data_IF_153845524470
#
_entry.id   IF_153845524470
#
_cell.length_a   1.000
_cell.length_b   1.000
_cell.length_c   1.000
_cell.angle_alpha   90.00
_cell.angle_beta   90.00
_cell.angle_gamma   90.00
#
_symmetry.space_group_name_H-M   'P 1'
#
loop_
_entity.id
_entity.type
_entity.pdbx_description
1 polymer ?
#
# COMPACT_ATOMS: atom_id res chain seq x y z
N UNK A 1 24.42 -8.74 -13.45
CA UNK A 1 25.94 -8.47 -13.21
C UNK A 1 26.82 -10.20 -13.81
N UNK A 2 27.66 -10.69 -14.38
CA UNK A 2 27.87 -11.67 -14.60
C UNK A 2 29.68 -12.10 -13.83
N UNK A 3 29.00 -12.89 -12.97
CA UNK A 3 30.60 -13.14 -11.97
C UNK A 3 31.08 -13.73 -12.48
N UNK A 4 32.55 -13.59 -13.14
CA UNK A 4 33.54 -14.38 -13.53
C UNK A 4 34.63 -15.12 -12.58
N UNK A 5 34.98 -14.13 -11.48
CA UNK A 5 35.92 -13.73 -10.45
C UNK A 5 35.42 -13.29 -9.24
N UNK A 6 35.80 -13.62 -7.99
CA UNK A 6 35.52 -13.19 -7.17
C UNK A 6 36.70 -11.93 -6.45
N UNK A 7 37.42 -11.73 -6.88
CA UNK A 7 38.36 -10.36 -6.83
C UNK A 7 38.18 -9.47 -7.49
N UNK A 8 38.34 -8.94 -8.93
CA UNK A 8 38.24 -7.93 -9.65
C UNK A 8 36.48 -7.80 -9.38
N UNK A 9 35.66 -8.81 -9.83
CA UNK A 9 34.15 -8.24 -9.96
C UNK A 9 33.06 -7.97 -8.60
N UNK A 10 33.84 -8.05 -7.55
CA UNK A 10 32.92 -7.58 -6.54
C UNK A 10 33.34 -6.13 -6.03
N UNK A 11 34.74 -5.69 -6.06
CA UNK A 11 35.03 -4.55 -6.04
C UNK A 11 34.54 -3.52 -6.23
N UNK A 12 33.91 -3.51 -7.64
CA UNK A 12 32.92 -2.53 -7.61
C UNK A 12 31.61 -2.31 -6.61
N UNK A 13 31.30 -3.13 -5.37
CA UNK A 13 30.41 -3.63 -4.71
C UNK A 13 29.33 -3.29 -5.21
N UNK A 14 28.51 -3.56 -6.82
CA UNK A 14 27.55 -3.71 -7.67
C UNK A 14 27.14 -4.63 -7.21
N UNK A 15 27.69 -6.17 -7.19
CA UNK A 15 26.89 -7.13 -7.03
C UNK A 15 26.38 -7.02 -5.18
N UNK A 16 26.78 -6.28 -4.53
CA UNK A 16 26.54 -6.59 -3.03
C UNK A 16 25.04 -5.92 -3.07
N UNK A 17 25.53 -4.37 -3.85
CA UNK A 17 24.22 -3.41 -3.35
C UNK A 17 22.93 -3.95 -4.31
N UNK A 18 23.13 -4.66 -5.20
CA UNK A 18 22.05 -5.83 -5.82
C UNK A 18 21.61 -6.58 -5.38
N UNK A 19 22.26 -7.58 -4.59
CA UNK A 19 22.00 -8.09 -3.94
C UNK A 19 21.00 -7.51 -2.68
N UNK A 20 21.56 -7.01 -1.68
CA UNK A 20 20.41 -6.29 -0.95
C UNK A 20 19.49 -5.41 -1.13
N UNK A 21 19.44 -5.00 -2.46
CA UNK A 21 17.84 -4.48 -3.05
C UNK A 21 17.20 -5.36 -3.51
N UNK A 22 17.84 -7.17 -3.73
CA UNK A 22 16.93 -8.04 -4.01
C UNK A 22 15.84 -8.27 -2.88
N UNK A 23 16.68 -8.26 -1.72
CA UNK A 23 15.91 -8.59 -0.38
C UNK A 23 15.40 -7.12 0.36
N UNK A 24 15.90 -5.71 -0.03
CA UNK A 24 15.57 -4.90 0.81
C UNK A 24 15.09 -3.73 -0.61
N UNK A 25 13.98 -3.89 -0.83
CA UNK A 25 13.36 -3.01 -1.52
C UNK A 25 13.44 -1.46 -1.95
N UNK A 26 13.27 -0.88 -0.58
CA UNK A 26 13.60 0.21 -0.10
C UNK A 26 15.19 0.86 -0.01
N UNK A 27 16.18 0.05 -0.17
CA UNK A 27 17.82 0.24 -0.96
C UNK A 27 17.43 1.11 -2.01
N UNK A 28 16.94 0.32 -3.07
CA UNK A 28 16.81 0.98 -4.27
C UNK A 28 17.05 2.13 -4.88
N UNK A 29 16.39 3.07 -4.16
CA UNK A 29 16.10 4.69 -4.00
C UNK A 29 17.37 5.51 -3.14
N UNK A 30 18.67 5.01 -3.00
CA UNK A 30 19.38 4.75 -2.31
C UNK A 30 20.46 4.41 -2.85
N UNK A 31 20.56 2.72 -4.26
CA UNK A 31 21.27 2.63 -4.75
C UNK A 31 21.57 3.57 -6.14
N UNK A 32 20.64 4.45 -6.40
CA UNK A 32 19.88 4.95 -7.87
C UNK A 32 20.74 5.71 -8.11
N UNK A 33 21.65 5.40 -9.41
CA UNK A 33 22.89 6.21 -10.03
C UNK A 33 22.47 7.43 -10.57
N UNK A 34 21.22 8.12 -10.61
CA UNK A 34 20.68 8.61 -10.92
C UNK A 34 20.51 10.05 -9.54
N UNK A 35 20.51 9.53 -8.86
CA UNK A 35 20.59 10.66 -7.17
C UNK A 35 21.75 11.07 -6.76
N UNK A 36 22.12 11.84 -6.80
CA UNK A 36 23.07 12.68 -5.74
C UNK A 36 23.61 11.41 -4.91
N UNK A 37 24.88 11.32 -4.77
CA UNK A 37 25.31 10.06 -3.71
C UNK A 37 25.13 9.19 -4.30
N UNK A 38 24.27 8.74 -5.38
CA UNK A 38 23.96 7.37 -5.55
C UNK A 38 24.70 6.47 -6.06
N UNK A 39 25.36 4.95 -6.42
CA UNK A 39 25.82 4.03 -6.71
C UNK A 39 26.93 4.51 -8.09
N UNK A 40 28.18 4.62 -8.01
CA UNK A 40 28.88 4.64 -9.25
C UNK A 40 29.01 3.46 -10.02
N UNK A 41 28.11 2.94 -11.58
CA UNK A 41 28.25 1.86 -11.99
C UNK A 41 29.21 2.20 -12.90
N UNK A 42 30.23 2.85 -13.14
CA UNK A 42 31.68 2.89 -13.51
C UNK A 42 32.50 3.44 -13.22
N UNK A 43 33.02 2.86 -11.51
CA UNK A 43 33.93 3.22 -11.07
C UNK A 43 35.37 3.50 -11.21
N UNK A 44 35.99 5.31 -12.40
CA UNK A 44 36.91 4.68 -12.20
C UNK A 44 37.82 4.97 -11.48
N UNK A 45 38.09 5.86 -10.87
CA UNK A 45 38.96 6.26 -9.43
C UNK A 45 38.26 5.33 -8.12
N UNK A 46 39.74 5.47 -6.87
CA UNK A 46 39.85 4.82 -6.19
C UNK A 46 38.50 5.14 -4.89
N UNK A 47 38.78 6.33 -5.63
CA UNK A 47 37.20 7.21 -4.55
C UNK A 47 36.07 6.46 -4.67
N UNK A 48 35.87 6.54 -6.29
CA UNK A 48 34.50 6.28 -6.63
C UNK A 48 34.20 4.51 -5.61
N UNK A 49 35.22 3.96 -6.10
CA UNK A 49 35.09 2.60 -5.04
C UNK A 49 35.30 2.24 -3.76
N UNK A 50 35.99 3.50 -3.07
CA UNK A 50 35.86 3.45 -1.66
C UNK A 50 34.03 4.52 -1.60
N UNK A 51 33.46 5.45 -1.92
CA UNK A 51 32.19 5.28 -2.05
C UNK A 51 31.24 4.54 -2.25
N UNK A 52 31.07 3.69 -3.37
CA UNK A 52 30.10 2.60 -3.09
C UNK A 52 30.33 1.42 -2.30
N UNK A 53 31.63 1.09 -1.67
CA UNK A 53 32.04 0.25 -0.24
C UNK A 53 31.39 0.79 0.84
N UNK A 54 31.54 2.35 1.02
CA UNK A 54 30.76 2.86 1.96
C UNK A 54 29.26 2.77 2.08
N UNK A 55 28.71 3.25 0.98
CA UNK A 55 27.17 2.94 1.05
C UNK A 55 26.83 1.98 0.67
N UNK A 56 27.58 0.54 0.67
CA UNK A 56 27.07 -0.57 0.95
C UNK A 56 27.21 -0.89 2.68
N UNK A 57 28.23 -0.79 2.95
CA UNK A 57 28.32 -1.01 4.61
C UNK A 57 27.18 0.12 5.30
N UNK A 58 27.23 1.27 5.29
CA UNK A 58 26.32 1.85 6.01
C UNK A 58 24.78 1.72 5.56
N UNK A 59 24.45 1.28 4.13
CA UNK A 59 23.22 0.39 4.18
C UNK A 59 22.53 -1.11 5.11
N UNK A 60 24.27 -1.58 4.59
CA UNK A 60 24.08 -3.01 5.70
C UNK A 60 23.74 -2.40 7.49
N UNK A 61 24.86 -1.45 7.99
CA UNK A 61 24.21 -1.03 9.24
C UNK A 61 23.32 -0.73 9.95
N UNK A 62 22.75 -0.20 8.63
CA UNK A 62 21.04 0.44 9.17
C UNK A 62 20.22 -0.62 9.33
N UNK A 63 20.32 -1.58 8.47
CA UNK A 63 19.75 -2.63 8.54
C UNK A 63 19.73 -3.75 9.58
N UNK A 64 20.68 -3.49 10.30
CA UNK A 64 21.49 -4.09 11.68
C UNK A 64 22.32 -5.48 10.93
N UNK A 65 22.83 -5.53 9.68
CA UNK A 65 23.89 -5.81 9.16
C UNK A 65 25.32 -5.75 9.27
N UNK A 66 25.42 -5.95 10.69
CA UNK A 66 27.13 -5.55 11.69
C UNK A 66 27.91 -6.22 10.12
N UNK A 67 28.84 -5.86 9.55
CA UNK A 67 29.76 -6.53 9.29
C UNK A 67 30.73 -5.57 9.49
N UNK A 68 32.40 -6.31 10.27
CA UNK A 68 33.10 -5.85 10.91
C UNK A 68 34.15 -5.53 9.95
N UNK A 69 34.19 -4.85 9.24
CA UNK A 69 34.64 -4.11 8.01
C UNK A 69 34.83 -2.94 7.28
N UNK A 70 36.03 -2.69 7.79
CA UNK A 70 36.00 -1.51 6.88
C UNK A 70 35.68 -1.20 5.45
N UNK A 71 35.39 0.53 4.71
CA UNK A 71 35.09 0.26 3.09
C UNK A 71 36.72 0.15 2.64
N UNK A 72 37.81 0.58 3.00
CA UNK A 72 38.92 0.04 2.61
C UNK A 72 39.17 -1.12 2.41
N UNK A 73 38.83 -1.59 3.73
CA UNK A 73 39.33 -3.78 4.01
C UNK A 73 38.70 -4.16 3.03
N UNK A 74 37.19 -3.87 2.70
CA UNK A 74 36.07 -4.94 1.99
C UNK A 74 36.66 -4.45 0.04
N UNK A 75 37.71 -3.19 0.02
CA UNK A 75 38.24 -3.12 -1.02
C UNK A 75 39.72 -3.74 -1.58
N UNK A 76 39.95 -4.39 -0.52
CA UNK A 76 41.15 -5.09 -0.31
C UNK A 76 41.26 -6.27 -0.25
N UNK A 77 40.02 -7.21 -0.14
CA UNK A 77 39.27 -8.58 0.61
C UNK A 77 40.12 -9.22 -0.64
N UNK A 78 40.53 -10.34 -0.30
CA UNK A 78 41.28 -11.91 -1.27
C UNK A 78 39.39 -12.27 -1.44
N UNK A 79 39.79 -13.43 -2.83
CA UNK A 79 38.92 -13.98 -3.47
C UNK A 79 38.41 -14.84 -2.24
N UNK A 80 38.68 -15.49 -1.33
CA UNK A 80 38.59 -16.31 -0.19
C UNK A 80 37.63 -14.91 0.99
N UNK A 81 38.03 -13.90 1.37
CA UNK A 81 37.25 -12.96 1.98
C UNK A 81 36.19 -12.72 1.43
N UNK A 82 35.98 -12.26 -0.05
CA UNK A 82 35.05 -12.14 -0.50
C UNK A 82 33.60 -13.25 -0.91
N UNK A 83 34.26 -14.31 -0.71
CA UNK A 83 33.43 -15.63 -1.00
C UNK A 83 33.00 -15.83 0.71
N UNK A 84 33.67 -15.49 1.66
CA UNK A 84 33.25 -15.52 3.21
C UNK A 84 32.06 -14.34 3.36
N UNK A 85 32.22 -12.93 2.67
CA UNK A 85 31.79 -12.15 2.48
C UNK A 85 29.93 -12.24 1.94
N UNK A 86 30.39 -12.92 0.89
CA UNK A 86 29.12 -13.20 0.36
C UNK A 86 28.27 -14.39 0.63
N UNK A 87 28.98 -15.30 1.42
CA UNK A 87 28.77 -15.97 2.25
C UNK A 87 27.62 -15.93 3.32
N UNK A 88 28.04 -15.16 3.91
CA UNK A 88 27.57 -14.22 4.87
C UNK A 88 26.20 -13.47 4.47
N UNK A 89 26.34 -12.41 3.26
CA UNK A 89 24.72 -12.09 2.90
C UNK A 89 24.07 -13.15 2.37
N UNK A 90 24.11 -14.34 1.73
CA UNK A 90 23.56 -15.33 1.40
C UNK A 90 23.06 -16.10 2.52
N UNK A 91 23.54 -16.40 3.59
CA UNK A 91 22.76 -16.66 4.72
C UNK A 91 22.19 -16.05 5.48
N UNK A 92 22.08 -14.56 5.50
CA UNK A 92 21.23 -13.81 6.52
C UNK A 92 20.64 -12.75 5.78
N UNK A 93 20.58 -12.41 4.19
CA UNK A 93 19.49 -11.70 3.62
C UNK A 93 17.97 -12.21 3.66
N UNK A 94 17.89 -13.95 3.33
CA UNK A 94 17.00 -14.51 3.19
C UNK A 94 15.63 -14.25 4.60
N UNK A 95 16.18 -13.54 5.71
CA UNK A 95 15.82 -13.69 6.52
C UNK A 95 15.27 -12.18 6.77
N UNK A 96 15.15 -11.33 5.58
CA UNK A 96 14.31 -9.87 5.11
C UNK A 96 13.03 -10.54 4.35
N UNK A 97 13.12 -11.49 3.69
CA UNK A 97 12.00 -11.69 2.66
C UNK A 97 10.81 -12.05 4.17
N UNK A 98 9.56 -11.17 3.51
CA UNK A 98 8.57 -11.25 5.10
C UNK A 98 7.87 -13.16 4.81
N UNK A 99 7.71 -13.31 6.33
CA UNK A 99 7.47 -15.05 5.91
C UNK A 99 5.44 -14.67 6.46
N UNK A 100 5.24 -13.70 6.80
CA UNK A 100 3.88 -13.76 7.23
C UNK A 100 3.13 -12.35 6.53
N UNK A 101 2.01 -11.98 6.06
CA UNK A 101 1.50 -11.34 5.68
C UNK A 101 0.04 -10.60 6.84
N UNK A 102 0.21 -9.34 7.42
CA UNK A 102 -0.47 -8.97 8.06
C UNK A 102 -1.36 -7.96 7.15
N UNK A 103 -2.83 -8.73 7.32
CA UNK A 103 -3.68 -8.26 6.56
C UNK A 103 -5.23 -6.68 6.82
N UNK A 104 -5.12 -5.79 6.41
CA UNK A 104 -5.69 -4.44 7.02
C UNK A 104 -7.08 -4.42 6.36
N UNK A 105 -7.82 -5.25 7.02
CA UNK A 105 -9.43 -5.49 6.46
C UNK A 105 -10.23 -4.35 6.72
N UNK A 106 -10.83 -3.38 6.39
CA UNK A 106 -11.77 -2.10 6.59
C UNK A 106 -12.49 -1.76 5.60
N UNK A 107 -12.66 -0.34 5.74
CA UNK A 107 -13.09 0.85 5.23
C UNK A 107 -12.59 1.82 4.37
N UNK A 108 -12.71 2.23 3.11
CA UNK A 108 -12.22 3.37 2.64
C UNK A 108 -11.96 4.35 3.46
N UNK A 109 -10.73 5.13 3.92
CA UNK A 109 -10.91 6.56 4.54
C UNK A 109 -11.16 6.14 5.93
N UNK A 110 -11.29 4.96 6.04
CA UNK A 110 -11.56 4.93 7.75
C UNK A 110 -10.10 4.51 8.20
N UNK A 111 -9.54 4.97 9.57
CA UNK A 111 -8.29 4.64 10.22
C UNK A 111 -8.53 3.01 10.10
N UNK A 112 -7.61 2.14 9.98
CA UNK A 112 -7.30 1.17 10.14
C UNK A 112 -6.44 0.68 11.02
N UNK A 113 -6.07 -0.05 12.43
CA UNK A 113 -5.30 -0.33 12.97
C UNK A 113 -5.30 -1.84 13.51
N UNK A 114 -3.79 -2.39 13.59
CA UNK A 114 -3.34 -4.09 13.68
C UNK A 114 -2.63 -3.68 14.81
N UNK A 115 -2.38 -4.76 15.29
CA UNK A 115 -1.61 -4.86 16.52
C UNK A 115 -0.89 -6.67 16.22
N UNK A 116 0.73 -6.48 15.86
CA UNK A 116 1.13 -7.25 16.15
C UNK A 116 1.81 -8.03 17.15
N UNK A 117 1.87 -9.25 17.69
CA UNK A 117 2.00 -9.54 19.14
C UNK A 117 3.52 -10.29 18.64
N UNK A 118 4.35 -9.87 19.75
CA UNK A 118 5.88 -10.61 19.27
C UNK A 118 6.17 -11.29 20.79
N UNK A 119 6.64 -11.88 20.38
CA UNK A 119 6.98 -13.07 21.70
C UNK A 119 8.69 -13.06 21.72
N UNK A 120 9.46 -12.81 23.01
CA UNK A 120 10.73 -13.33 23.07
C UNK A 120 10.97 -14.64 24.16
N UNK A 121 11.27 -15.19 23.14
CA UNK A 121 11.56 -16.70 24.19
C UNK A 121 12.51 -17.26 24.66
N UNK A 122 13.98 -15.92 24.49
CA UNK A 122 14.75 -16.00 25.17
C UNK A 122 14.74 -15.51 26.34
N UNK A 123 16.57 -15.51 26.95
CA UNK A 123 16.71 -15.75 28.32
C UNK A 123 17.25 -14.18 28.90
N UNK A 124 17.36 -13.54 27.36
CA UNK A 124 17.71 -11.82 27.54
C UNK A 124 16.43 -10.81 26.91
N UNK A 125 16.86 -9.87 26.95
CA UNK A 125 16.20 -8.35 26.72
C UNK A 125 16.27 -8.11 25.20
N UNK A 126 15.43 -8.11 24.50
CA UNK A 126 15.77 -7.75 22.90
C UNK A 126 15.20 -6.92 22.78
N UNK A 127 15.92 -5.57 21.94
CA UNK A 127 15.49 -4.29 21.55
C UNK A 127 15.82 -4.23 20.34
N UNK A 128 14.21 -4.26 19.47
CA UNK A 128 14.40 -4.02 18.21
C UNK A 128 14.06 -2.46 17.73
N UNK A 129 15.17 -2.09 16.84
CA UNK A 129 14.22 -1.11 15.90
C UNK A 129 13.45 -1.46 14.99
N UNK A 130 11.90 -0.65 14.61
CA UNK A 130 11.29 -0.63 13.59
C UNK A 130 11.21 0.20 12.43
N UNK A 131 11.78 -0.90 11.44
CA UNK A 131 11.73 -0.03 10.17
C UNK A 131 10.87 -0.35 9.25
N UNK A 132 9.86 0.54 8.19
CA UNK A 132 8.77 0.73 7.62
C UNK A 132 9.28 0.62 5.88
N UNK A 133 8.78 0.06 5.43
CA UNK A 133 8.97 -0.19 3.70
C UNK A 133 8.15 -0.23 3.06
N UNK A 134 7.79 0.58 2.22
CA UNK A 134 6.58 0.39 0.92
C UNK A 134 5.81 1.92 1.26
N UNK A 135 4.64 1.83 1.38
CA UNK A 135 3.27 3.31 1.16
C UNK A 135 3.84 3.87 2.49
N UNK A 136 4.11 5.17 2.43
CA UNK A 136 4.17 6.15 3.57
C UNK A 136 2.68 6.40 4.20
N UNK A 137 1.61 5.97 4.05
CA UNK A 137 0.48 5.72 4.17
C UNK A 137 0.45 5.26 5.75
N UNK A 138 1.13 3.96 5.93
CA UNK A 138 1.57 2.78 7.15
C UNK A 138 2.10 3.67 8.40
N UNK A 139 1.72 3.72 9.06
CA UNK A 139 2.01 4.45 10.47
C UNK A 139 2.20 3.75 11.72
N UNK A 140 3.94 3.43 11.76
CA UNK A 140 4.26 2.54 13.25
C UNK A 140 3.83 3.48 14.49
N UNK A 141 3.55 2.71 15.64
CA UNK A 141 2.81 3.33 16.91
C UNK A 141 4.16 3.98 17.52
N UNK A 142 5.40 3.04 17.11
CA UNK A 142 6.53 3.62 17.75
C UNK A 142 7.90 3.19 16.77
N UNK A 143 9.09 3.57 16.85
CA UNK A 143 10.22 3.39 16.09
C UNK A 143 10.98 2.15 16.98
N UNK A 144 10.65 1.87 18.13
CA UNK A 144 11.18 1.11 18.79
C UNK A 144 10.30 -0.02 19.74
N UNK A 145 10.90 -1.22 20.11
CA UNK A 145 10.09 -2.21 21.00
C UNK A 145 11.01 -2.79 21.93
N UNK A 146 11.03 -2.87 23.08
CA UNK A 146 11.91 -3.63 23.77
C UNK A 146 10.77 -4.65 24.13
N UNK A 147 11.44 -5.93 24.53
CA UNK A 147 10.98 -7.03 24.69
C UNK A 147 11.33 -7.55 26.04
N UNK A 148 11.01 -7.59 27.22
CA UNK A 148 11.83 -8.27 28.65
C UNK A 148 11.78 -9.84 27.95
N UNK A 149 12.54 -10.62 28.46
CA UNK A 149 12.90 -11.89 28.57
C UNK A 149 11.71 -12.91 28.97
N UNK A 150 11.63 -13.66 28.37
CA UNK A 150 9.90 -14.82 28.20
C UNK A 150 9.18 -14.05 28.25
N UNK A 151 9.01 -12.58 27.74
CA UNK A 151 7.66 -11.70 27.81
C UNK A 151 6.95 -11.35 26.35
N UNK A 152 5.78 -11.34 25.95
CA UNK A 152 5.23 -10.98 24.68
C UNK A 152 5.15 -9.21 25.23
N UNK A 153 5.27 -8.74 23.55
CA UNK A 153 4.85 -7.11 23.73
C UNK A 153 3.90 -7.55 22.47
N UNK A 154 3.42 -5.87 21.92
CA UNK A 154 2.39 -6.12 21.32
C UNK A 154 3.31 -4.49 20.19
N UNK A 155 2.78 -4.82 19.20
CA UNK A 155 3.02 -3.16 18.41
C UNK A 155 2.34 -2.87 16.99
N UNK A 156 1.64 -2.07 17.43
CA UNK A 156 0.48 -1.00 16.62
C UNK A 156 0.66 -0.56 15.58
N UNK A 157 0.66 -0.78 14.56
CA UNK A 157 0.62 -0.34 12.95
C UNK A 157 -0.54 0.19 12.27
N UNK A 158 -1.38 1.52 12.02
CA UNK A 158 -2.25 1.58 11.58
C UNK A 158 -2.13 2.39 10.10
N UNK A 159 -3.29 2.42 9.77
CA UNK A 159 -3.28 2.71 8.42
C UNK A 159 -4.64 3.70 7.50
N UNK A 160 -4.85 4.49 7.05
CA UNK A 160 -5.99 5.05 6.50
C UNK A 160 -5.96 4.87 5.01
N UNK A 161 -6.55 3.90 4.33
CA UNK A 161 -6.44 3.43 2.98
C UNK A 161 -7.26 4.63 2.09
N UNK A 162 -6.38 5.40 1.27
CA UNK A 162 -6.85 6.56 0.24
C UNK A 162 -7.61 5.83 -1.18
N UNK A 163 -7.42 4.56 -1.30
CA UNK A 163 -7.84 3.81 -2.20
C UNK A 163 -8.41 2.59 -2.35
N UNK A 164 -9.03 2.02 -2.57
CA UNK A 164 -9.52 0.50 -2.79
C UNK A 164 -8.73 -0.64 -3.41
N UNK A 165 -7.90 0.20 -4.07
CA UNK A 165 -6.76 -0.90 -5.03
C UNK A 165 -6.07 -1.28 -3.13
N UNK A 166 -5.40 -2.36 -3.90
CA UNK A 166 -4.04 -2.92 -2.73
C UNK A 166 -3.13 -1.83 -2.56
N UNK A 167 -2.61 -1.70 -1.45
CA UNK A 167 -1.42 -1.52 -0.97
C UNK A 167 -0.85 -2.31 0.10
N UNK A 168 0.59 -2.39 -0.19
CA UNK A 168 1.45 -3.36 -0.09
C UNK A 168 2.44 -2.47 0.55
N UNK A 169 2.82 -3.33 1.87
CA UNK A 169 4.52 -2.72 2.18
C UNK A 169 5.23 -3.44 3.19
N UNK A 170 5.82 -3.37 3.87
CA UNK A 170 6.51 -4.23 4.96
C UNK A 170 7.40 -3.30 6.15
N UNK A 171 7.22 -4.06 7.41
CA UNK A 171 7.75 -3.94 8.68
C UNK A 171 8.61 -5.02 9.09
N UNK A 172 9.70 -3.85 9.31
CA UNK A 172 11.03 -5.15 9.90
C UNK A 172 11.04 -4.27 11.17
N UNK A 173 11.49 -5.68 12.20
CA UNK A 173 11.74 -5.51 13.51
C UNK A 173 13.46 -5.97 13.43
N UNK A 174 14.45 -4.89 13.45
CA UNK A 174 15.79 -5.44 13.16
C UNK A 174 16.27 -5.04 14.98
N UNK A 175 16.82 -6.58 15.36
CA UNK A 175 17.32 -6.74 16.34
C UNK A 175 18.85 -6.07 15.93
N UNK A 176 19.48 -5.03 16.81
CA UNK A 176 21.36 -4.79 16.96
C UNK A 176 21.75 -5.70 17.62
N UNK A 177 22.75 -5.96 16.97
CA UNK A 177 23.92 -7.08 17.41
C UNK A 177 24.69 -6.61 18.41
N UNK A 178 24.13 -6.20 19.54
CA UNK A 178 24.91 -5.46 20.73
C UNK A 178 25.38 -6.22 21.49
N UNK A 179 26.09 -8.03 20.99
CA UNK A 179 26.26 -8.58 22.43
C UNK A 179 26.51 -9.91 21.48
N UNK A 180 26.88 -10.76 22.28
CA UNK A 180 26.97 -12.47 21.85
C UNK A 180 26.32 -12.74 21.08
N UNK A 181 24.78 -13.04 21.21
CA UNK A 181 24.07 -13.56 21.10
C UNK A 181 22.93 -12.12 20.00
N UNK A 182 22.40 -12.48 18.80
CA UNK A 182 21.88 -11.58 18.22
C UNK A 182 20.50 -12.50 17.97
N UNK A 183 19.52 -11.63 18.26
CA UNK A 183 17.75 -12.60 17.86
C UNK A 183 17.68 -12.29 16.34
N UNK A 184 16.52 -13.06 16.11
CA UNK A 184 16.73 -13.00 13.98
C UNK A 184 15.77 -11.42 13.74
N UNK A 185 16.04 -11.02 13.08
CA UNK A 185 15.12 -10.00 12.07
C UNK A 185 14.08 -10.50 11.98
N UNK A 186 12.58 -9.68 11.78
CA UNK A 186 11.51 -10.35 11.95
C UNK A 186 10.78 -9.50 10.76
N UNK A 187 10.37 -10.41 10.12
CA UNK A 187 9.70 -9.16 8.68
C UNK A 187 8.34 -9.63 8.31
N UNK A 188 7.60 -8.93 8.34
CA UNK A 188 6.21 -9.05 8.24
C UNK A 188 5.39 -8.00 6.76
N UNK A 189 4.81 -8.78 6.04
CA UNK A 189 4.13 -8.04 4.93
C UNK A 189 2.91 -7.53 5.69
N UNK A 190 2.71 -6.59 4.74
CA UNK A 190 1.42 -5.39 5.58
C UNK A 190 0.68 -5.24 3.93
N UNK A 191 -0.60 -5.72 3.94
CA UNK A 191 -1.28 -5.23 2.79
C UNK A 191 -2.53 -5.06 3.15
N UNK A 192 -3.20 -4.04 2.46
CA UNK A 192 -4.74 -3.32 2.81
C UNK A 192 -6.02 -4.13 1.91
N UNK A 193 -6.80 -4.66 2.41
CA UNK A 193 -7.67 -5.36 2.04
C UNK A 193 -8.98 -4.19 2.15
N UNK A 194 -9.50 -3.25 1.14
CA UNK A 194 -10.51 -2.64 1.63
C UNK A 194 -11.57 -2.72 0.69
N UNK A 195 -12.65 -3.09 1.85
CA UNK A 195 -13.87 -3.30 1.16
C UNK A 195 -14.39 -2.07 0.10
N UNK A 196 -14.75 -3.11 -1.46
CA UNK A 196 -15.56 -1.93 -2.36
C UNK A 196 -16.22 -1.57 -2.74
N UNK A 197 -17.74 -2.01 -1.53
CA UNK A 197 -19.10 -1.62 -1.52
C UNK A 197 -18.56 -0.20 -0.57
N UNK A 198 -17.35 -0.18 0.09
CA UNK A 198 -17.14 1.25 0.97
C UNK A 198 -18.29 2.24 0.52
N UNK A 199 -18.81 3.05 1.47
CA UNK A 199 -19.05 4.54 0.70
C UNK A 199 -19.33 5.35 1.38
N UNK A 200 -18.85 6.87 1.77
CA UNK A 200 -18.96 7.93 2.26
C UNK A 200 -20.82 7.95 2.82
N UNK A 201 -21.49 7.81 2.14
CA UNK A 201 -22.63 7.97 2.20
C UNK A 201 -23.85 7.64 1.21
N UNK A 202 -24.59 6.60 1.78
CA UNK A 202 -26.08 6.03 0.79
C UNK A 202 -26.67 6.73 1.23
N UNK A 203 -27.41 7.12 -0.07
CA UNK A 203 -29.00 7.80 -0.60
C UNK A 203 -30.10 6.99 -1.04
N UNK A 204 -31.03 6.91 -0.61
CA UNK A 204 -32.18 5.99 -0.58
C UNK A 204 -33.23 6.48 -0.78
N UNK A 205 -33.47 7.73 -0.43
CA UNK A 205 -34.70 8.49 -1.41
C UNK A 205 -35.13 9.00 -2.43
N UNK A 206 -34.62 8.44 -3.22
CA UNK A 206 -34.77 8.20 -4.30
C UNK A 206 -35.96 7.35 -5.23
N UNK A 207 -37.10 8.11 -5.42
CA UNK A 207 -37.94 7.15 -6.17
C UNK A 207 -38.45 7.97 -7.08
N UNK A 208 -39.30 7.39 -8.11
CA UNK A 208 -39.89 7.76 -9.57
C UNK A 208 -40.81 6.58 -9.79
N UNK A 209 -41.82 7.05 -10.90
CA UNK A 209 -42.55 6.62 -11.08
C UNK A 209 -41.45 5.94 -13.16
N UNK A 210 -41.95 5.17 -13.43
CA UNK A 210 -41.54 4.10 -14.40
C UNK A 210 -41.33 5.25 -15.78
N UNK A 211 -40.58 5.09 -16.54
CA UNK A 211 -39.89 6.31 -17.75
C UNK A 211 -40.45 7.83 -17.23
N UNK A 212 -40.45 8.49 -16.12
CA UNK A 212 -40.09 9.54 -15.67
C UNK A 212 -38.76 9.61 -14.75
N UNK A 213 -38.48 10.44 -15.53
CA UNK A 213 -36.37 10.59 -14.80
C UNK A 213 -37.35 11.90 -13.86
N UNK A 214 -36.44 12.08 -12.60
CA UNK A 214 -36.28 12.32 -11.26
C UNK A 214 -34.14 12.79 -11.45
N UNK A 215 -34.42 14.27 -11.02
CA UNK A 215 -32.64 15.02 -10.93
C UNK A 215 -32.30 14.83 -8.81
N UNK A 216 -31.77 14.42 -8.96
CA UNK A 216 -30.81 14.29 -7.18
C UNK A 216 -29.91 14.48 -7.25
N UNK A 217 -30.07 16.26 -6.20
CA UNK A 217 -29.31 17.05 -6.15
C UNK A 217 -28.38 16.44 -4.72
N UNK A 218 -26.79 16.49 -4.65
CA UNK A 218 -26.46 15.96 -3.53
C UNK A 218 -24.54 17.24 -3.23
N UNK A 219 -24.69 17.55 -1.71
CA UNK A 219 -23.51 18.20 -1.67
C UNK A 219 -22.56 17.04 -1.69
N UNK A 220 -21.66 16.96 -2.77
CA UNK A 220 -20.84 16.17 -2.17
C UNK A 220 -19.17 16.91 -1.21
N UNK A 221 -18.67 16.02 -0.32
CA UNK A 221 -16.96 16.75 0.31
C UNK A 221 -16.42 16.21 0.26
N UNK A 222 -15.04 17.20 -0.17
CA UNK A 222 -13.78 16.48 -0.41
C UNK A 222 -13.19 15.89 0.89
N UNK A 223 -12.72 14.60 0.91
CA UNK A 223 -12.46 13.86 2.35
C UNK A 223 -10.88 13.96 2.51
N UNK A 224 -10.69 14.66 1.65
CA UNK A 224 -9.00 15.37 2.09
C UNK A 224 -8.18 16.23 1.89
N UNK A 225 -7.35 15.98 3.14
CA UNK A 225 -6.62 17.21 3.17
C UNK A 225 -6.21 18.39 1.90
N UNK A 226 -5.98 17.85 1.22
CA UNK A 226 -5.41 18.38 -0.61
C UNK A 226 -6.56 18.67 -1.12
N UNK A 227 -6.50 20.11 -2.35
CA UNK A 227 -6.91 20.17 -2.99
C UNK A 227 -6.68 18.65 -4.01
N UNK A 228 -8.16 18.50 -4.68
CA UNK A 228 -8.03 17.50 -5.80
C UNK A 228 -9.31 17.29 -7.32
N UNK A 229 -8.69 16.67 -7.83
CA UNK A 229 -9.40 16.85 -9.25
C UNK A 229 -9.65 15.37 -9.44
N UNK A 230 -11.04 15.16 -9.56
CA UNK A 230 -11.87 13.78 -9.08
C UNK A 230 -12.44 13.17 -10.67
N UNK A 231 -12.02 12.65 -11.51
CA UNK A 231 -13.01 11.54 -12.50
C UNK A 231 -14.09 10.62 -11.50
N UNK A 232 -14.98 11.07 -12.40
CA UNK A 232 -16.21 10.66 -11.81
C UNK A 232 -16.66 9.32 -12.57
N UNK A 233 -16.67 8.09 -12.00
CA UNK A 233 -17.89 6.93 -12.73
C UNK A 233 -18.76 6.35 -12.15
N UNK A 234 -19.60 6.40 -12.70
CA UNK A 234 -20.77 5.47 -12.06
C UNK A 234 -20.76 4.09 -12.27
N UNK A 235 -21.06 3.41 -11.39
CA UNK A 235 -21.34 1.55 -11.80
C UNK A 235 -22.71 1.46 -10.81
N UNK A 236 -23.61 0.85 -12.05
CA UNK A 236 -24.57 0.25 -11.19
C UNK A 236 -25.67 -0.85 -11.25
N UNK A 237 -25.87 -1.02 -10.78
CA UNK A 237 -26.73 -2.53 -10.83
C UNK A 237 -27.79 -2.90 -10.43
N UNK A 238 -29.43 -3.37 -11.11
CA UNK A 238 -30.32 -3.84 -10.34
C UNK A 238 -30.36 -4.98 -9.47
N UNK A 239 -31.24 -4.72 -8.53
CA UNK A 239 -31.60 -5.38 -7.33
C UNK A 239 -33.01 -6.00 -7.87
N UNK A 240 -32.54 -7.51 -7.92
CA UNK A 240 -34.06 -8.41 -7.90
C UNK A 240 -34.45 -7.88 -6.82
N UNK A 241 -35.90 -8.14 -6.53
CA UNK A 241 -36.74 -8.34 -5.75
C UNK A 241 -37.10 -9.56 -5.16
N UNK A 242 -37.14 -9.03 -3.40
CA UNK A 242 -36.54 -10.29 -2.52
C UNK A 242 -38.12 -10.94 -2.63
N UNK A 243 -39.13 -10.72 -3.12
CA UNK A 243 -40.32 -11.87 -3.37
C UNK A 243 -40.00 -12.71 -4.17
N UNK A 244 -38.65 -12.75 -5.38
CA UNK A 244 -38.78 -13.54 -6.03
C UNK A 244 -39.28 -13.85 -7.33
N UNK A 245 -40.40 -12.78 -7.48
CA UNK A 245 -41.67 -12.84 -8.55
C UNK A 245 -40.91 -11.71 -9.42
N UNK A 246 -40.07 -11.72 -10.71
CA UNK A 246 -39.33 -11.27 -11.38
C UNK A 246 -40.92 -10.44 -11.96
N UNK A 247 -40.59 -8.68 -12.06
CA UNK A 247 -41.39 -8.11 -12.75
C UNK A 247 -41.09 -8.19 -14.80
N UNK A 248 -42.63 -8.41 -15.17
CA UNK A 248 -42.43 -8.27 -16.97
C UNK A 248 -41.17 -8.00 -17.70
N UNK A 249 -41.28 -6.63 -17.27
CA UNK A 249 -40.10 -5.69 -17.51
C UNK A 249 -38.17 -6.70 -17.79
N UNK A 250 -38.56 -7.25 -16.45
CA UNK A 250 -36.63 -7.66 -15.94
C UNK A 250 -35.70 -8.17 -17.22
N UNK A 251 -36.70 -8.91 -18.14
CA UNK A 251 -35.96 -9.91 -19.35
C UNK A 251 -35.46 -8.36 -20.58
N UNK A 252 -36.06 -7.31 -20.20
CA UNK A 252 -35.34 -6.56 -21.34
C UNK A 252 -34.51 -5.74 -20.62
N UNK A 253 -34.71 -6.06 -19.46
CA UNK A 253 -33.50 -4.55 -19.03
C UNK A 253 -32.07 -4.28 -19.34
N UNK A 254 -31.38 -5.14 -20.89
CA UNK A 254 -30.60 -5.30 -21.24
C UNK A 254 -30.51 -4.46 -22.65
N UNK A 255 -31.31 -4.21 -23.04
CA UNK A 255 -31.90 -3.32 -24.16
C UNK A 255 -31.97 -1.94 -23.73
N UNK A 256 -32.23 -1.80 -22.46
CA UNK A 256 -31.93 -0.51 -21.81
C UNK A 256 -30.95 0.11 -21.35
N UNK A 257 -30.74 1.99 -21.78
CA UNK A 257 -29.76 2.41 -20.80
C UNK A 257 -29.55 2.42 -19.42
N UNK A 258 -28.62 2.24 -19.23
CA UNK A 258 -27.89 2.90 -17.64
C UNK A 258 -29.53 3.69 -17.23
N UNK A 259 -29.96 3.39 -16.05
CA UNK A 259 -31.15 4.01 -15.54
C UNK A 259 -31.04 5.29 -14.67
N UNK A 260 -29.40 5.32 -13.97
CA UNK A 260 -28.85 6.61 -13.26
C UNK A 260 -27.51 6.69 -14.15
N UNK A 261 -27.46 8.61 -14.50
CA UNK A 261 -26.70 9.01 -14.95
C UNK A 261 -26.26 10.01 -14.85
N UNK A 262 -25.27 10.39 -14.68
CA UNK A 262 -24.75 12.34 -15.11
C UNK A 262 -23.89 12.90 -16.28
N UNK A 263 -24.48 13.90 -16.59
CA UNK A 263 -23.19 14.60 -17.58
C UNK A 263 -21.85 15.20 -16.76
N UNK A 264 -21.71 14.80 -15.20
CA UNK A 264 -20.58 15.39 -14.51
C UNK A 264 -19.45 14.34 -14.68
N UNK A 265 -18.47 14.17 -15.50
CA UNK A 265 -17.18 13.47 -16.04
C UNK A 265 -16.38 13.91 -14.91
N UNK A 266 -16.38 14.88 -14.10
CA UNK A 266 -15.12 15.70 -13.40
C UNK A 266 -15.63 16.86 -12.30
N UNK A 267 -15.11 16.41 -10.89
CA UNK A 267 -15.53 17.58 -10.13
C UNK A 267 -13.87 17.81 -9.56
N UNK A 268 -13.86 19.19 -9.40
CA UNK A 268 -12.84 20.01 -8.74
C UNK A 268 -13.18 20.12 -6.82
N UNK A 269 -12.66 19.65 -6.59
CA UNK A 269 -12.73 20.13 -5.07
C UNK A 269 -11.43 20.98 -4.28
N UNK A 270 -11.44 21.98 -3.65
CA UNK A 270 -10.48 22.62 -2.83
C UNK A 270 -10.43 21.24 -1.13
N UNK A 271 -9.73 21.38 -0.48
CA UNK A 271 -9.59 20.76 0.54
C UNK A 271 -10.81 21.82 1.59
N UNK A 272 -11.71 20.88 1.96
CA UNK A 272 -12.85 20.73 3.12
C UNK A 272 -14.05 21.38 2.37
N UNK A 273 -13.53 22.16 1.29
CA UNK A 273 -14.51 22.17 -0.12
C UNK A 273 -15.98 21.17 -0.50
N UNK A 274 -16.79 22.06 -0.94
CA UNK A 274 -17.99 21.18 -0.84
C UNK A 274 -18.78 21.36 -2.64
N UNK A 275 -19.40 20.41 -3.35
CA UNK A 275 -19.84 21.07 -4.50
C UNK A 275 -21.32 20.28 -4.57
N UNK A 276 -21.88 20.42 -5.71
CA UNK A 276 -23.30 20.60 -6.06
C UNK A 276 -23.04 18.97 -6.81
N UNK A 277 -23.25 18.39 -6.77
CA UNK A 277 -23.57 17.08 -7.63
C UNK A 277 -25.07 17.03 -8.08
N UNK A 278 -25.40 16.23 -9.24
CA UNK A 278 -26.52 15.81 -10.24
C UNK A 278 -26.54 14.62 -10.59
N UNK A 279 -27.31 13.90 -9.98
CA UNK A 279 -27.49 12.39 -10.95
C UNK A 279 -29.00 12.41 -11.09
N UNK A 280 -28.63 12.03 -12.50
CA UNK A 280 -30.51 11.74 -12.77
C UNK A 280 -30.70 10.11 -13.10
N UNK A 281 -31.97 9.85 -12.06
CA UNK A 281 -32.36 8.79 -12.19
C UNK A 281 -33.83 8.36 -13.40
N UNK A 282 -33.90 7.47 -14.04
CA UNK A 282 -34.63 7.26 -15.10
C UNK A 282 -34.83 6.10 -15.13
N UNK A 283 -35.35 5.15 -14.66
CA UNK A 283 -35.78 3.44 -14.32
C UNK A 283 -36.62 3.07 -15.87
N UNK A 284 -36.42 1.98 -16.32
CA UNK A 284 -37.23 1.93 -17.72
C UNK A 284 -37.81 0.11 -16.71
N UNK A 285 -37.14 -0.44 -15.95
CA UNK A 285 -37.94 -1.27 -15.82
C UNK A 285 -38.18 -0.91 -14.11
N UNK A 286 -39.17 -1.84 -13.56
CA UNK A 286 -39.47 -1.48 -11.82
C UNK A 286 -38.41 -2.28 -11.43
N UNK A 287 -38.40 -1.43 -9.83
CA UNK A 287 -37.86 -2.36 -9.02
C UNK A 287 -36.83 -1.64 -8.31
N UNK A 288 -35.74 -2.17 -7.69
CA UNK A 288 -34.74 -1.59 -6.83
C UNK A 288 -33.59 -0.98 -7.49
N UNK A 289 -32.42 0.00 -7.91
CA UNK A 289 -31.41 -0.05 -8.63
C UNK A 289 -30.79 0.26 -7.31
N UNK A 290 -29.22 0.33 -7.85
CA UNK A 290 -27.99 0.74 -6.85
C UNK A 290 -27.09 1.11 -7.70
N UNK A 291 -26.64 2.97 -7.48
CA UNK A 291 -25.43 3.16 -8.20
C UNK A 291 -24.85 3.48 -7.33
N UNK A 292 -23.63 2.98 -7.55
CA UNK A 292 -22.12 3.85 -6.56
C UNK A 292 -21.67 4.62 -7.48
N UNK A 293 -21.37 6.48 -7.46
CA UNK A 293 -20.75 7.00 -8.11
C UNK A 293 -19.53 7.20 -7.14
N UNK A 294 -18.64 6.72 -7.81
CA UNK A 294 -16.66 7.01 -7.44
C UNK A 294 -16.22 8.57 -7.77
N UNK A 295 -15.65 8.91 -7.01
CA UNK A 295 -14.88 10.15 -7.61
C UNK A 295 -13.39 9.76 -7.18
N UNK A 296 -12.42 9.94 -8.02
CA UNK A 296 -11.03 9.49 -8.32
C UNK A 296 -10.39 10.32 -8.20
N UNK A 297 -9.13 10.78 -8.10
CA UNK A 297 -7.65 11.18 -8.26
C UNK A 297 -6.68 10.22 -7.80
N UNK A 298 -6.01 10.16 -9.12
CA UNK A 298 -5.27 8.95 -8.77
C UNK A 298 -3.65 9.59 -7.89
N UNK A 299 -3.87 10.65 -7.34
CA UNK A 299 -2.40 11.22 -6.82
C UNK A 299 -3.12 11.52 -5.00
N UNK A 300 -4.68 12.22 -5.55
CA UNK A 300 -5.48 12.23 -4.04
C UNK A 300 -5.51 11.53 -3.22
N UNK A 301 -6.56 10.07 -3.96
CA UNK A 301 -7.43 9.30 -3.19
C UNK A 301 -8.70 9.56 -3.87
N UNK A 302 -9.02 8.03 -3.60
CA UNK A 302 -10.85 8.06 -4.12
C UNK A 302 -11.75 7.75 -3.17
N UNK A 303 -13.35 8.23 -3.09
CA UNK A 303 -13.97 8.00 -2.52
C UNK A 303 -15.37 7.57 -3.19
N UNK A 304 -16.48 7.07 -2.18
CA UNK A 304 -17.56 7.04 -3.15
C UNK A 304 -19.18 7.66 -2.65
N UNK A 305 -19.95 7.31 -3.21
CA UNK A 305 -21.48 7.55 -2.60
C UNK A 305 -22.25 6.77 -3.16
N UNK A 306 -23.55 6.23 -2.33
CA UNK A 306 -24.05 5.20 -3.20
C UNK A 306 -25.77 5.63 -2.98
N UNK A 307 -26.47 5.55 -4.18
CA UNK A 307 -27.78 5.84 -4.45
C UNK A 307 -28.17 4.80 -4.75
N UNK A 308 -29.91 4.77 -3.66
CA UNK A 308 -30.46 3.79 -4.22
C UNK A 308 -31.64 4.24 -4.46
N UNK A 309 -32.14 3.65 -5.72
CA UNK A 309 -33.40 3.79 -6.58
C UNK A 309 -34.78 3.23 -6.55
N UNK A 310 -36.15 3.51 -6.27
CA UNK A 310 -36.85 2.72 -6.38
C UNK A 310 -37.41 3.27 -7.59
N UNK A 311 -38.29 2.20 -8.61
CA UNK A 311 -38.73 2.48 -9.58
C UNK A 311 -40.40 2.18 -9.23
N UNK A 312 -41.36 2.52 -9.11
CA UNK A 312 -42.80 2.62 -9.26
C UNK A 312 -42.91 2.08 -10.32
N UNK A 313 -44.23 1.56 -10.40
CA UNK A 313 -45.10 1.27 -11.20
C UNK A 313 -45.69 2.74 -12.07
N UNK A 314 -45.68 2.64 -13.92
CA UNK A 314 -46.10 3.73 -14.73
C UNK A 314 -47.36 4.33 -14.27
N UNK A 315 -47.23 5.55 -14.26
CA UNK A 315 -48.32 6.45 -13.83
C UNK A 315 -49.94 6.20 -14.50
N UNK A 316 -50.93 6.42 -14.44
CA UNK A 316 -51.94 5.41 -15.21
C UNK A 316 -52.11 6.64 -16.54
N UNK A 317 -52.56 6.19 -17.63
CA UNK A 317 -52.78 6.97 -19.05
C UNK A 317 -54.00 7.90 -18.64
#
# INVERSE_FOLDING_TARGET
VRISNFEGDLRDCRAFAAALVSYIPSLASRFDPQKDGGLVLTPANAIDLERNATLVLDAMREYGLEARTTPRELLEHSARDNLLFTSFLYNTLPQYVPKTTVKFKGKLLETITKTIELTNPTKYAIDYTVSLDGCEDFRPSDSKLHLDPKASGTFAISIKPRFTRKVEGRVMFLSGRGGTMSAATMVFALETEVDHDSALKTIDTIETAMYEPVTHDVLIENPFPTNGHFAVSVIQEYIKPATGKPFPEEESLHHFPDAFWTPTDTVSLKKGDRAKFSLQFLPCVRGRFRARVVFKDDKVGEFAYVFVGNCLPPKPS
#
